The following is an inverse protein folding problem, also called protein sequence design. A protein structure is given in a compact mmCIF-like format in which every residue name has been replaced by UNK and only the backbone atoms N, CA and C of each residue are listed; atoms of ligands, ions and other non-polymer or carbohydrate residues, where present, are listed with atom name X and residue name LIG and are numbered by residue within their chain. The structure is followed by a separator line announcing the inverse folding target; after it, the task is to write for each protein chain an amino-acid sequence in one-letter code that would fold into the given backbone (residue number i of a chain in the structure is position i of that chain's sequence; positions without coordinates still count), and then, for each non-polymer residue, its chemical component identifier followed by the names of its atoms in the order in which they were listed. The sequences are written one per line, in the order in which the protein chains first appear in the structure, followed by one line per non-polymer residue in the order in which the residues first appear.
data_IF_473514937416
#
_entry.id   IF_473514937416
#
_cell.length_a   1.000
_cell.length_b   1.000
_cell.length_c   1.000
_cell.angle_alpha   90.00
_cell.angle_beta   90.00
_cell.angle_gamma   90.00
#
_symmetry.space_group_name_H-M   'P 1'
#
loop_
_entity.id
_entity.type
_entity.pdbx_description
1 polymer ?
#
# COMPACT_ATOMS: atom_id res chain seq x y z
N UNK A 1 26.89 -3.27 33.42
CA UNK A 1 26.01 -3.54 32.49
C UNK A 1 26.25 -2.22 31.12
N UNK A 2 26.20 -2.11 30.11
CA UNK A 2 26.02 -0.85 30.20
C UNK A 2 24.43 -0.91 29.47
N UNK A 3 24.21 0.65 29.60
CA UNK A 3 22.93 1.23 29.67
C UNK A 3 22.53 0.89 27.99
N UNK A 4 21.51 0.24 27.40
CA UNK A 4 20.86 0.17 25.72
C UNK A 4 19.69 1.30 25.75
N UNK A 5 19.60 2.57 25.45
CA UNK A 5 18.70 3.36 24.65
C UNK A 5 18.21 2.92 23.43
N UNK A 6 17.17 1.96 23.74
CA UNK A 6 16.53 1.27 22.58
C UNK A 6 15.37 2.23 21.54
N UNK A 7 15.89 2.72 20.70
CA UNK A 7 15.12 3.79 19.64
C UNK A 7 14.60 3.36 18.27
N UNK A 8 14.08 1.98 18.28
CA UNK A 8 13.57 1.03 17.18
C UNK A 8 12.87 0.18 17.54
N UNK A 9 11.44 0.40 17.27
CA UNK A 9 10.52 -0.38 17.69
C UNK A 9 9.91 -1.19 17.25
N UNK A 10 9.77 -2.75 17.07
CA UNK A 10 9.13 -3.80 16.21
C UNK A 10 7.45 -3.57 15.93
N UNK A 11 7.17 -3.55 14.44
CA UNK A 11 6.21 -3.16 14.22
C UNK A 11 5.97 -3.91 12.65
N UNK A 12 4.41 -3.57 12.65
CA UNK A 12 3.94 -3.85 11.11
C UNK A 12 3.88 -2.62 10.16
N UNK A 13 4.80 -2.79 9.24
CA UNK A 13 4.69 -1.70 8.04
C UNK A 13 3.66 -2.08 7.01
N UNK A 14 3.65 -2.53 6.56
CA UNK A 14 2.68 -3.25 5.12
C UNK A 14 0.87 -2.59 5.94
N UNK A 15 0.77 -1.94 5.31
CA UNK A 15 -0.49 -1.37 5.05
C UNK A 15 -1.71 -2.22 5.23
N UNK A 16 -2.68 -2.26 5.79
CA UNK A 16 -3.92 -3.26 6.23
C UNK A 16 -5.15 -1.97 5.48
N UNK A 17 -5.87 -2.21 4.97
CA UNK A 17 -6.99 -1.59 4.49
C UNK A 17 -8.33 -2.68 5.22
N UNK A 18 -9.25 -1.87 5.59
CA UNK A 18 -10.73 -2.40 6.48
C UNK A 18 -11.98 -2.10 6.01
N UNK A 19 -12.80 -2.46 6.53
CA UNK A 19 -14.39 -1.49 5.65
C UNK A 19 -14.60 -0.63 6.94
N UNK A 20 -15.14 0.50 6.46
CA UNK A 20 -15.52 1.54 7.34
C UNK A 20 -16.67 1.48 8.52
N UNK A 21 -17.19 0.58 7.82
CA UNK A 21 -18.80 -0.07 8.69
C UNK A 21 -18.62 -1.23 9.68
N UNK A 22 -17.64 -2.03 9.36
CA UNK A 22 -17.50 -3.42 9.92
C UNK A 22 -16.03 -4.21 10.03
N UNK A 23 -15.86 -3.95 11.46
CA UNK A 23 -14.84 -4.64 11.13
C UNK A 23 -14.06 -6.15 10.70
N UNK A 24 -13.32 -5.95 9.02
CA UNK A 24 -13.46 -6.75 8.40
C UNK A 24 -12.20 -6.35 7.37
N UNK A 25 -11.72 -7.03 6.44
CA UNK A 25 -10.49 -6.99 5.41
C UNK A 25 -11.71 -6.76 4.27
N UNK A 26 -11.00 -5.05 3.59
CA UNK A 26 -11.61 -4.73 2.34
C UNK A 26 -11.00 -5.34 1.25
N UNK A 27 -11.53 -6.55 1.20
CA UNK A 27 -11.15 -7.70 0.14
C UNK A 27 -11.42 -7.09 -1.09
N UNK A 28 -10.79 -7.43 -1.74
CA UNK A 28 -11.05 -7.41 -3.64
C UNK A 28 -11.18 -5.74 -4.03
N UNK A 29 -10.86 -4.61 -2.71
CA UNK A 29 -11.07 -3.32 -2.91
C UNK A 29 -10.06 -2.77 -3.59
N UNK A 30 -10.45 -1.26 -4.13
CA UNK A 30 -9.36 -0.59 -4.80
C UNK A 30 -8.99 0.49 -4.51
N UNK A 31 -7.30 0.66 -4.47
CA UNK A 31 -7.12 1.93 -4.07
C UNK A 31 -6.57 2.80 -5.39
N UNK A 32 -7.05 4.13 -5.41
CA UNK A 32 -6.40 5.21 -6.57
C UNK A 32 -5.84 6.04 -5.72
N UNK A 33 -4.62 6.65 -6.62
CA UNK A 33 -4.25 7.52 -6.36
C UNK A 33 -3.56 8.37 -7.54
N UNK A 34 -4.24 9.82 -6.51
CA UNK A 34 -4.00 10.90 -7.70
C UNK A 34 -3.55 12.11 -7.41
N UNK A 35 -3.78 13.35 -7.96
CA UNK A 35 -3.22 14.67 -7.68
C UNK A 35 -3.61 15.03 -5.86
N UNK A 36 -3.39 15.90 -5.49
CA UNK A 36 -3.65 16.49 -4.26
C UNK A 36 -5.11 17.07 -4.51
N UNK A 37 -5.94 17.36 -3.46
CA UNK A 37 -7.17 17.72 -3.64
C UNK A 37 -8.31 17.19 -4.71
N UNK A 38 -7.87 16.47 -5.50
CA UNK A 38 -8.89 15.64 -6.56
C UNK A 38 -9.32 14.48 -6.50
N UNK A 39 -10.35 13.89 -7.05
CA UNK A 39 -10.81 12.88 -7.60
C UNK A 39 -10.14 12.11 -7.77
N UNK A 40 -8.95 11.25 -7.55
CA UNK A 40 -8.26 9.98 -8.08
C UNK A 40 -9.04 9.13 -8.76
N UNK A 41 -10.84 8.96 -9.06
CA UNK A 41 -11.09 7.24 -9.30
C UNK A 41 -11.06 8.42 -11.09
N UNK A 42 -11.03 9.23 -11.43
CA UNK A 42 -10.84 10.04 -12.34
C UNK A 42 -9.79 9.89 -13.19
N UNK A 43 -9.61 8.95 -14.51
CA UNK A 43 -7.96 8.87 -14.93
C UNK A 43 -7.69 10.27 -14.82
N UNK A 44 -7.86 11.07 -15.40
CA UNK A 44 -7.16 12.34 -15.52
C UNK A 44 -6.80 13.03 -14.54
N UNK A 45 -6.70 12.27 -13.76
CA UNK A 45 -6.03 13.06 -11.85
C UNK A 45 -5.60 12.07 -11.18
N UNK A 46 -5.17 10.94 -11.98
CA UNK A 46 -4.57 9.80 -11.19
C UNK A 46 -2.84 9.84 -11.93
N UNK A 47 -2.07 9.71 -10.69
CA UNK A 47 -0.54 9.85 -11.03
C UNK A 47 0.12 8.43 -11.18
N UNK A 48 1.27 8.32 -11.76
CA UNK A 48 2.07 7.52 -11.53
C UNK A 48 2.23 6.53 -10.49
N UNK A 49 2.28 5.17 -10.20
CA UNK A 49 1.87 4.98 -8.94
C UNK A 49 3.35 3.64 -9.41
N UNK A 50 4.05 3.06 -8.38
CA UNK A 50 5.49 2.68 -8.48
C UNK A 50 5.56 1.27 -7.56
N UNK A 51 6.25 0.13 -7.95
CA UNK A 51 6.52 -0.62 -6.76
C UNK A 51 8.02 -0.54 -6.27
N UNK A 52 8.00 -0.30 -4.96
CA UNK A 52 9.29 -0.46 -4.25
C UNK A 52 9.71 -2.03 -4.42
N UNK A 53 10.69 -2.47 -5.12
CA UNK A 53 11.03 -4.01 -4.90
C UNK A 53 12.18 -4.34 -3.60
N UNK A 54 11.98 -5.72 -3.02
CA UNK A 54 12.95 -5.34 -1.91
C UNK A 54 14.41 -5.47 -1.98
N UNK A 55 14.69 -6.01 -3.08
CA UNK A 55 16.29 -5.88 -3.80
C UNK A 55 16.51 -4.62 -4.14
N UNK A 56 15.95 -3.33 -3.74
CA UNK A 56 16.88 -2.31 -4.14
C UNK A 56 16.60 -1.47 -5.20
N UNK A 57 16.28 -2.28 -6.35
CA UNK A 57 16.08 -2.14 -7.94
C UNK A 57 15.37 -0.60 -8.18
N UNK A 58 15.45 -0.04 -9.06
CA UNK A 58 14.44 0.32 -9.78
C UNK A 58 12.85 0.34 -9.60
N UNK A 59 12.39 1.62 -9.32
CA UNK A 59 10.76 1.67 -8.92
C UNK A 59 10.28 1.21 -10.19
N UNK A 60 9.29 0.19 -10.03
CA UNK A 60 8.63 -0.55 -11.23
C UNK A 60 7.31 0.47 -11.63
N UNK A 61 7.17 1.14 -12.15
CA UNK A 61 5.43 1.50 -12.57
C UNK A 61 4.77 0.42 -13.04
N UNK A 62 3.36 0.75 -12.10
CA UNK A 62 2.16 -0.18 -12.27
C UNK A 62 1.32 0.73 -12.87
N UNK A 63 0.04 -0.55 -13.36
CA UNK A 63 -1.10 0.38 -13.24
C UNK A 63 -2.44 0.41 -11.69
N UNK A 64 -2.86 1.25 -11.48
CA UNK A 64 -4.00 1.66 -11.32
C UNK A 64 -5.27 1.13 -11.68
N UNK A 65 -6.46 0.42 -10.75
CA UNK A 65 -6.17 0.55 -9.53
C UNK A 65 -4.81 -0.29 -9.02
N UNK A 66 -4.73 -0.22 -7.52
CA UNK A 66 -4.24 -0.87 -6.42
C UNK A 66 -5.22 -2.07 -5.99
N UNK A 67 -4.88 -3.16 -6.05
CA UNK A 67 -6.09 -4.40 -5.89
C UNK A 67 -5.87 -4.76 -4.60
N UNK A 68 -6.61 -4.75 -3.42
CA UNK A 68 -6.19 -5.63 -1.92
C UNK A 68 -7.01 -6.75 -1.85
N UNK A 69 -6.08 -7.80 -1.37
CA UNK A 69 -6.67 -9.01 -1.10
C UNK A 69 -6.80 -9.32 -0.35
N UNK A 70 -7.85 -10.72 0.06
CA UNK A 70 -8.17 -11.22 1.15
C UNK A 70 -8.24 -11.11 2.58
N UNK A 71 -6.12 -10.41 2.93
CA UNK A 71 -5.79 -10.34 4.07
C UNK A 71 -6.22 -8.91 3.93
N UNK A 72 -6.57 -7.97 3.74
CA UNK A 72 -6.86 -6.56 3.44
C UNK A 72 -5.52 -5.52 3.16
N UNK A 73 -4.45 -6.88 2.30
CA UNK A 73 -3.32 -6.10 2.30
C UNK A 73 -2.97 -5.64 0.44
N UNK A 74 -2.67 -4.78 0.20
CA UNK A 74 -2.07 -3.93 -1.26
C UNK A 74 -1.60 -5.14 -1.95
N UNK A 75 -1.93 -5.94 -2.86
CA UNK A 75 -0.99 -6.79 -3.76
C UNK A 75 -1.11 -6.60 -5.26
N UNK A 76 -0.11 -6.89 -5.87
CA UNK A 76 0.49 -7.09 -7.23
C UNK A 76 0.91 -8.35 -7.92
N UNK A 77 0.37 -8.88 -8.98
CA UNK A 77 0.09 -10.44 -9.26
C UNK A 77 0.03 -11.28 -7.91
N UNK A 78 -0.67 -11.52 -7.15
CA UNK A 78 -1.01 -12.12 -5.74
C UNK A 78 -0.17 -11.99 -4.92
N UNK A 79 1.28 -11.29 -5.08
CA UNK A 79 2.66 -10.90 -4.33
C UNK A 79 1.92 -9.32 -3.20
N UNK A 80 2.43 -9.31 -1.85
CA UNK A 80 2.02 -8.19 -1.38
C UNK A 80 3.17 -7.52 -1.77
N UNK A 81 2.91 -6.04 -1.68
CA UNK A 81 4.00 -5.45 -2.59
C UNK A 81 3.80 -3.87 -1.92
N UNK A 82 4.85 -2.85 -1.87
CA UNK A 82 5.18 -1.84 -1.48
C UNK A 82 4.93 -1.00 -2.30
N UNK A 83 3.96 0.13 -2.01
CA UNK A 83 3.46 1.21 -3.53
C UNK A 83 3.78 2.35 -3.29
#
# INVERSE_FOLDING_TARGET
MSDITANVVVSQPAQLFTLARSFKANANGKVYIGQIDTDPVNPANQIQVYIDPENGSDLIPVAQPIVINSGGYPVYNGQIAKF
#
